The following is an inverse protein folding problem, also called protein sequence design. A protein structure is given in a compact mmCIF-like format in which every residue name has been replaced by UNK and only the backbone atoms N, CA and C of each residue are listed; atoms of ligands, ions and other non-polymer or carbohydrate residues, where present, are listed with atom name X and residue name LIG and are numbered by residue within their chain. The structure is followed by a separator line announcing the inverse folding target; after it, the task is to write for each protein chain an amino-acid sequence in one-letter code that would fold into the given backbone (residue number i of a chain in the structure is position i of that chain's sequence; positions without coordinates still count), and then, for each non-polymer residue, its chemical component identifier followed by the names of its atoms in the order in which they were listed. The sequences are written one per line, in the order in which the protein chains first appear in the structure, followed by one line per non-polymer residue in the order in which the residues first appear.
data_IF_275655942750
#
_entry.id   IF_275655942750
#
_cell.length_a   1.000
_cell.length_b   1.000
_cell.length_c   1.000
_cell.angle_alpha   90.00
_cell.angle_beta   90.00
_cell.angle_gamma   90.00
#
_symmetry.space_group_name_H-M   'P 1'
#
loop_
_entity.id
_entity.type
_entity.pdbx_description
1 polymer ?
#
# COMPACT_ATOMS: atom_id res chain seq x y z
N UNK A 1 -15.91 6.82 -14.25
CA UNK A 1 -14.82 6.72 -13.39
C UNK A 1 -15.08 6.46 -12.22
N UNK A 2 -14.74 5.53 -11.72
CA UNK A 2 -15.21 5.21 -10.17
C UNK A 2 -14.29 6.40 -9.15
N UNK A 3 -14.58 7.21 -8.66
CA UNK A 3 -14.21 8.30 -7.32
C UNK A 3 -13.67 7.60 -6.30
N UNK A 4 -12.70 7.01 -6.12
CA UNK A 4 -12.29 6.54 -4.93
C UNK A 4 -12.09 7.72 -3.95
N UNK A 5 -12.61 8.09 -2.68
CA UNK A 5 -11.12 8.68 -1.76
C UNK A 5 -10.10 8.12 -0.96
N UNK A 6 -9.22 8.23 -1.58
CA UNK A 6 -7.83 7.61 -1.07
C UNK A 6 -7.41 7.64 0.28
N UNK A 7 -8.36 9.17 1.05
CA UNK A 7 -8.41 8.96 2.78
C UNK A 7 -9.33 8.22 3.18
N UNK A 8 -9.95 7.88 2.44
CA UNK A 8 -10.96 6.78 2.91
C UNK A 8 -10.47 5.51 2.94
N UNK A 9 -9.90 4.82 2.19
CA UNK A 9 -9.15 3.64 1.56
C UNK A 9 -8.01 3.67 2.47
N UNK A 10 -7.21 4.38 2.79
CA UNK A 10 -5.87 4.59 3.72
C UNK A 10 -6.06 4.45 5.14
N UNK A 11 -7.71 5.29 5.82
CA UNK A 11 -8.27 4.45 7.06
C UNK A 11 -8.89 3.31 6.97
N UNK A 12 -9.52 2.77 5.94
CA UNK A 12 -9.66 1.43 5.76
C UNK A 12 -8.45 0.46 5.75
N UNK A 13 -7.73 0.53 4.86
CA UNK A 13 -6.53 -0.19 5.31
C UNK A 13 -5.63 -0.17 6.67
N UNK A 14 -5.70 0.89 7.08
CA UNK A 14 -4.89 0.97 8.37
C UNK A 14 -5.82 0.33 9.31
N UNK A 15 -7.35 0.02 9.63
CA UNK A 15 -8.12 -0.33 10.50
C UNK A 15 -8.18 -1.98 10.28
N UNK A 16 -7.67 -2.60 9.18
CA UNK A 16 -7.30 -3.92 8.59
C UNK A 16 -6.24 -4.08 8.97
N UNK A 17 -4.80 -3.65 8.34
CA UNK A 17 -3.72 -3.73 9.27
C UNK A 17 -2.94 -3.92 10.32
N UNK A 18 -4.02 -3.00 11.21
CA UNK A 18 -3.99 -3.03 12.86
C UNK A 18 -4.87 -4.82 13.32
N UNK A 19 -5.53 -5.13 13.01
CA UNK A 19 -6.70 -6.01 12.95
C UNK A 19 -6.29 -7.64 12.20
N UNK A 20 -5.03 -7.93 11.27
CA UNK A 20 -4.64 -8.65 10.65
C UNK A 20 -3.34 -8.99 11.36
N UNK A 21 -3.06 -10.75 11.42
CA UNK A 21 -2.19 -11.13 12.41
C UNK A 21 -1.11 -10.98 11.21
N UNK A 22 -1.17 -10.18 10.27
CA UNK A 22 0.12 -10.15 8.98
C UNK A 22 0.55 -8.63 9.56
N UNK A 23 -0.21 -7.99 10.01
CA UNK A 23 0.26 -6.89 10.52
C UNK A 23 0.03 -5.53 9.26
N UNK A 24 -0.44 -5.95 7.71
CA UNK A 24 -0.86 -5.54 6.78
C UNK A 24 -2.00 -5.49 5.88
N UNK A 25 -2.06 -4.74 5.32
CA UNK A 25 -3.61 -4.58 4.58
C UNK A 25 -3.26 -3.89 3.19
N UNK A 26 -3.76 -4.21 2.41
CA UNK A 26 -3.42 -3.60 1.34
C UNK A 26 -4.93 -3.28 -0.21
N UNK A 27 -4.89 -2.63 -0.66
CA UNK A 27 -5.82 -2.49 -2.10
C UNK A 27 -5.77 -1.57 -2.99
N UNK A 28 -6.04 -2.07 -4.47
CA UNK A 28 -5.63 -1.20 -5.64
C UNK A 28 -6.54 -0.08 -6.44
N UNK A 29 -6.13 1.04 -5.86
CA UNK A 29 -7.48 1.93 -5.83
C UNK A 29 -7.37 1.98 -7.56
N UNK A 30 -5.99 1.75 -8.56
CA UNK A 30 -6.49 1.89 -10.03
C UNK A 30 -5.45 1.60 -10.51
N UNK A 31 -5.72 -0.15 -11.03
CA UNK A 31 -5.17 -1.25 -11.99
C UNK A 31 -5.90 -1.89 -12.46
N UNK A 32 -5.48 -3.17 -13.00
CA UNK A 32 -5.95 -4.37 -13.51
C UNK A 32 -4.77 -5.16 -14.31
N UNK A 33 -5.10 -6.15 -14.39
CA UNK A 33 -4.13 -7.25 -15.01
C UNK A 33 -3.82 -6.72 -16.60
N UNK A 34 -4.31 -5.77 -17.42
CA UNK A 34 -4.11 -4.91 -18.36
C UNK A 34 -3.28 -3.84 -17.97
N UNK A 35 -3.09 -3.35 -17.06
CA UNK A 35 -2.77 -1.82 -16.75
C UNK A 35 -1.49 -1.72 -16.33
N UNK A 36 -0.32 -1.26 -17.02
CA UNK A 36 1.17 -1.25 -16.67
C UNK A 36 1.32 -0.73 -15.49
N UNK A 37 0.66 0.45 -14.82
CA UNK A 37 0.71 1.18 -14.26
C UNK A 37 -0.43 1.13 -12.98
N UNK A 38 -0.06 0.27 -11.85
CA UNK A 38 -0.79 0.10 -10.45
C UNK A 38 -0.22 0.90 -9.36
N UNK A 39 -1.56 1.50 -8.45
CA UNK A 39 -1.76 2.07 -7.94
C UNK A 39 -2.88 1.98 -6.44
N UNK A 40 -1.71 1.42 -5.43
CA UNK A 40 -1.91 0.81 -4.16
C UNK A 40 -1.45 1.21 -3.17
N UNK A 41 -2.91 1.22 -2.39
CA UNK A 41 -2.75 2.20 -0.95
C UNK A 41 -2.75 0.82 -0.16
N UNK A 42 -1.48 0.97 0.47
CA UNK A 42 -0.65 -0.34 1.39
C UNK A 42 -0.81 0.63 2.63
N UNK A 43 -1.15 -0.57 4.25
CA UNK A 43 -0.88 0.08 5.84
C UNK A 43 -0.10 -0.99 5.84
N UNK A 44 0.46 -0.90 7.42
CA UNK A 44 1.12 -1.58 8.17
C UNK A 44 1.11 -1.02 9.52
N UNK A 45 1.09 -2.14 10.66
CA UNK A 45 1.00 -1.89 11.46
C UNK A 45 2.68 -1.45 11.84
N UNK A 46 2.81 -1.01 13.13
CA UNK A 46 4.40 -0.29 13.62
C UNK A 46 4.86 -1.85 13.73
N UNK A 47 6.36 -1.51 13.43
CA UNK A 47 7.41 -2.81 13.23
C UNK A 47 6.84 -4.39 12.00
N UNK A 48 5.95 -3.71 11.03
CA UNK A 48 5.83 -4.64 10.09
C UNK A 48 6.76 -4.16 8.73
N UNK A 49 7.09 -5.04 8.26
CA UNK A 49 7.96 -4.96 7.15
C UNK A 49 7.59 -5.91 6.10
N UNK A 50 8.00 -5.35 4.56
CA UNK A 50 7.51 -6.11 3.83
C UNK A 50 8.98 -7.43 3.09
N UNK A 51 8.75 -8.50 3.11
CA UNK A 51 9.91 -9.25 2.26
C UNK A 51 10.30 -8.84 1.39
N UNK A 52 11.61 -8.86 0.89
CA UNK A 52 12.36 -8.48 0.04
C UNK A 52 11.80 -9.18 -1.43
N UNK A 53 11.76 -8.11 -2.20
CA UNK A 53 11.06 -8.89 -3.67
C UNK A 53 11.57 -7.83 -4.46
N UNK A 54 11.31 -8.72 -5.84
CA UNK A 54 11.55 -7.52 -6.90
C UNK A 54 10.50 -7.00 -7.23
N UNK A 55 11.29 -5.65 -7.49
CA UNK A 55 9.82 -4.63 -8.15
C UNK A 55 10.27 -4.65 -9.74
N UNK A 56 9.83 -4.77 -10.59
CA UNK A 56 9.71 -4.76 -11.82
C UNK A 56 9.22 -3.50 -12.41
N UNK A 57 10.24 -3.01 -13.09
CA UNK A 57 10.17 -1.28 -13.17
C UNK A 57 9.66 0.02 -12.25
N UNK A 58 9.88 1.40 -12.69
CA UNK A 58 9.49 2.10 -11.98
C UNK A 58 8.21 2.00 -10.69
N UNK A 59 8.73 2.45 -9.42
CA UNK A 59 7.40 3.06 -8.52
C UNK A 59 7.87 3.73 -7.78
N UNK A 60 6.75 4.47 -7.08
CA UNK A 60 6.79 6.14 -6.53
C UNK A 60 5.94 5.31 -5.11
N UNK A 61 6.41 5.95 -4.25
CA UNK A 61 6.18 5.78 -2.76
C UNK A 61 5.51 7.16 -2.19
N UNK A 62 4.15 7.58 -1.92
CA UNK A 62 3.54 8.29 -1.36
C UNK A 62 3.10 8.43 0.04
N UNK A 63 3.39 9.32 1.52
CA UNK A 63 2.74 8.13 2.51
C UNK A 63 2.07 9.70 3.09
N UNK A 64 0.37 8.90 3.18
CA UNK A 64 -0.72 9.74 3.16
C UNK A 64 -0.13 9.90 4.43
N UNK A 65 0.14 8.79 5.42
CA UNK A 65 -0.13 9.03 6.87
C UNK A 65 1.18 8.25 7.63
N UNK A 66 1.82 9.12 8.95
CA UNK A 66 2.63 8.38 9.59
C UNK A 66 4.25 8.52 8.93
N UNK A 67 5.10 7.24 8.91
CA UNK A 67 6.47 6.96 8.73
C UNK A 67 7.12 5.65 7.84
N UNK A 68 7.19 5.49 7.07
CA UNK A 68 7.86 4.29 6.35
C UNK A 68 9.33 4.38 6.26
N UNK A 69 10.22 3.20 6.50
CA UNK A 69 11.68 2.78 6.21
C UNK A 69 11.37 2.31 4.45
N UNK A 70 12.12 2.98 3.55
CA UNK A 70 12.64 2.50 2.31
C UNK A 70 13.60 1.87 2.15
N UNK A 71 13.89 0.34 2.33
CA UNK A 71 15.15 0.14 2.22
C UNK A 71 15.07 -0.73 0.67
N UNK A 72 16.06 -0.10 -0.19
CA UNK A 72 16.19 -0.01 -1.25
C UNK A 72 17.50 -0.13 -2.41
N UNK A 73 18.11 -1.54 -2.99
CA UNK A 73 19.18 -1.37 -3.54
C UNK A 73 19.12 -2.94 -4.18
#
# INVERSE_FOLDING_TARGET
MQKISIDALARQQIAAAVAAPSGRAADTAFGGHEKKLRQTVMAFRAGTQLSEHRNPGEATVYVLKGSVWLRAG
#
